data_IF_618923162178
#
_entry.id   IF_618923162178
#
_cell.length_a   1.000
_cell.length_b   1.000
_cell.length_c   1.000
_cell.angle_alpha   90.00
_cell.angle_beta   90.00
_cell.angle_gamma   90.00
#
_symmetry.space_group_name_H-M   'P 1'
#
loop_
_entity.id
_entity.type
_entity.pdbx_description
1 polymer ?
#
# COMPACT_ATOMS: atom_id res chain seq x y z
N UNK A 1 -0.05 -1.61 -75.62
CA UNK A 1 0.79 -0.72 -74.73
C UNK A 1 -0.60 -0.40 -73.88
N UNK A 2 -0.46 -0.41 -72.58
CA UNK A 2 -0.73 0.18 -71.48
C UNK A 2 0.05 -0.12 -69.95
N UNK A 3 0.64 0.54 -69.34
CA UNK A 3 1.11 0.15 -68.07
C UNK A 3 0.56 0.14 -66.73
N UNK A 4 0.71 -0.79 -66.14
CA UNK A 4 0.57 -0.80 -64.70
C UNK A 4 -0.65 -0.10 -63.40
N UNK A 5 -1.07 -0.69 -62.51
CA UNK A 5 -1.36 -0.22 -61.71
C UNK A 5 -1.04 -1.50 -60.39
N UNK A 6 0.23 -1.28 -59.81
CA UNK A 6 0.50 -2.23 -58.72
C UNK A 6 -0.44 -1.84 -57.55
N UNK A 7 -0.88 -2.80 -57.32
CA UNK A 7 -1.72 -2.71 -55.82
C UNK A 7 -1.26 -1.84 -54.57
N UNK A 8 -1.87 -0.87 -53.87
CA UNK A 8 -1.48 -0.72 -52.43
C UNK A 8 -2.95 -1.23 -51.97
N UNK A 9 -2.87 -2.46 -51.36
CA UNK A 9 -3.47 -2.99 -50.47
C UNK A 9 -3.22 -2.74 -49.21
N UNK A 10 -3.96 -2.15 -47.98
CA UNK A 10 -3.59 -1.01 -47.10
C UNK A 10 -3.54 -2.51 -45.76
N UNK A 11 -2.22 -2.96 -46.04
CA UNK A 11 -1.77 -3.37 -44.63
C UNK A 11 -0.72 -2.63 -43.71
N UNK A 12 -1.73 -2.52 -42.72
CA UNK A 12 -1.25 -1.40 -41.23
C UNK A 12 -2.45 -1.14 -40.60
N UNK A 13 -3.33 -2.03 -39.76
CA UNK A 13 -3.09 -1.24 -38.13
C UNK A 13 -3.59 -2.83 -37.64
N UNK A 14 -2.06 -3.62 -37.23
CA UNK A 14 -2.46 -4.50 -36.02
C UNK A 14 -2.57 -3.85 -34.85
N UNK A 15 -3.67 -3.09 -34.22
CA UNK A 15 -3.57 -2.63 -32.87
C UNK A 15 -3.23 -3.66 -31.94
N UNK A 16 -1.85 -4.10 -31.84
CA UNK A 16 -1.96 -4.72 -30.70
C UNK A 16 -1.77 -4.13 -29.45
N UNK A 17 -3.52 -3.84 -28.95
CA UNK A 17 -3.46 -3.49 -27.35
C UNK A 17 -2.94 -4.87 -26.93
N UNK A 18 -1.78 -4.28 -26.40
CA UNK A 18 -0.65 -5.17 -25.02
C UNK A 18 -2.07 -4.54 -24.08
N UNK A 19 -3.14 -5.45 -23.77
CA UNK A 19 -3.83 -4.86 -22.15
C UNK A 19 -3.06 -5.32 -21.40
N UNK A 20 -1.88 -3.84 -20.97
CA UNK A 20 -1.41 -3.99 -19.45
C UNK A 20 -2.36 -4.14 -18.57
N UNK A 21 -3.21 -5.10 -18.02
CA UNK A 21 -3.77 -4.95 -17.08
C UNK A 21 -3.20 -4.43 -15.70
N UNK A 22 -3.19 -3.21 -15.24
CA UNK A 22 -2.97 -2.52 -14.01
C UNK A 22 -3.74 -3.51 -13.54
N UNK A 23 -2.74 -4.35 -12.58
CA UNK A 23 -3.15 -5.19 -11.42
C UNK A 23 -3.49 -3.79 -10.76
N UNK A 24 -4.84 -3.45 -9.99
CA UNK A 24 -4.97 -2.70 -9.27
C UNK A 24 -4.51 -3.62 -7.44
N UNK A 25 -3.80 -4.07 -7.72
CA UNK A 25 -3.70 -5.06 -6.26
C UNK A 25 -4.03 -3.98 -4.95
N UNK A 26 -5.71 -4.67 -4.89
CA UNK A 26 -6.22 -4.18 -3.66
C UNK A 26 -5.15 -3.80 -2.20
N UNK A 27 -4.73 -2.30 -2.00
CA UNK A 27 -4.08 -2.19 -0.96
C UNK A 27 -4.71 -2.62 -0.34
N UNK A 28 -3.90 -3.76 0.64
CA UNK A 28 -4.40 -4.11 2.45
C UNK A 28 -4.00 -3.09 2.75
N UNK A 29 -4.97 -2.42 3.60
CA UNK A 29 -4.68 -1.43 4.82
C UNK A 29 -4.30 -2.41 5.68
N UNK A 30 -3.36 -1.97 6.14
CA UNK A 30 -2.42 -2.91 7.65
C UNK A 30 -2.45 -2.55 8.87
N UNK A 31 -3.58 -1.13 9.06
CA UNK A 31 -3.93 -0.49 10.29
C UNK A 31 -4.14 0.46 10.34
N UNK A 32 -4.79 0.98 11.69
CA UNK A 32 -5.43 2.51 11.48
C UNK A 32 -5.01 3.40 12.33
N UNK A 33 -4.63 3.99 12.51
CA UNK A 33 -3.32 5.04 13.46
C UNK A 33 -4.47 6.32 13.45
N UNK A 34 -4.78 6.84 14.85
CA UNK A 34 -5.04 8.54 15.02
C UNK A 34 -4.28 9.10 15.70
N UNK A 35 -3.31 10.12 14.84
CA UNK A 35 -2.42 11.12 15.31
C UNK A 35 -2.79 12.22 15.93
N UNK A 36 -2.85 12.75 17.34
CA UNK A 36 -2.72 14.55 17.94
C UNK A 36 -1.72 14.55 18.36
N UNK A 37 -1.94 15.90 17.13
CA UNK A 37 -0.22 16.69 17.11
C UNK A 37 -0.36 17.51 18.36
N UNK A 38 0.44 17.72 19.14
CA UNK A 38 0.33 18.48 20.51
C UNK A 38 1.03 19.86 20.42
N UNK A 39 2.25 19.45 20.17
CA UNK A 39 3.32 20.17 20.08
C UNK A 39 3.79 20.31 18.53
N UNK A 40 4.56 21.70 18.47
CA UNK A 40 5.60 21.60 17.00
C UNK A 40 6.27 22.54 17.30
N UNK A 41 6.77 21.96 17.92
CA UNK A 41 8.87 22.81 18.06
C UNK A 41 10.14 21.87 17.62
N UNK A 42 10.88 23.07 17.30
CA UNK A 42 12.17 22.74 17.03
C UNK A 42 11.84 21.50 15.60
N UNK A 43 10.95 22.42 14.65
CA UNK A 43 10.64 21.47 13.68
C UNK A 43 10.16 20.55 13.31
N UNK A 44 9.72 19.65 14.20
CA UNK A 44 9.14 18.23 14.69
C UNK A 44 7.85 18.35 15.30
N UNK A 45 7.42 17.41 15.05
CA UNK A 45 5.91 17.01 15.62
C UNK A 45 5.97 16.11 16.82
N UNK A 46 4.99 16.45 17.44
CA UNK A 46 4.88 16.15 19.21
C UNK A 46 3.72 15.97 19.21
N UNK A 47 3.49 14.67 20.05
CA UNK A 47 1.58 14.14 20.73
C UNK A 47 1.81 12.90 20.80
N UNK A 48 0.83 12.39 20.40
CA UNK A 48 -0.03 10.88 20.89
C UNK A 48 -0.44 10.32 19.59
N UNK A 49 -0.16 9.09 19.53
CA UNK A 49 -0.84 8.35 18.44
C UNK A 49 -1.57 7.10 19.40
N UNK A 50 -2.69 7.05 18.35
CA UNK A 50 -3.52 6.18 19.26
C UNK A 50 -3.74 4.57 17.84
N UNK A 51 -3.62 3.56 18.09
CA UNK A 51 -3.89 2.59 17.41
C UNK A 51 -5.18 1.74 17.54
N UNK A 52 -6.57 2.16 16.57
CA UNK A 52 -7.53 1.99 16.57
C UNK A 52 -7.75 0.74 16.83
N UNK A 53 -7.30 -0.49 16.35
CA UNK A 53 -7.26 -2.38 16.34
C UNK A 53 -6.89 -2.87 17.94
N UNK A 54 -5.78 -1.89 18.11
CA UNK A 54 -5.33 -2.68 20.05
C UNK A 54 -5.67 -1.60 20.70
N UNK A 55 -6.37 -0.62 20.37
CA UNK A 55 -6.80 0.36 21.50
C UNK A 55 -5.23 1.02 22.54
N UNK A 56 -4.41 1.09 21.52
CA UNK A 56 -3.29 1.50 22.20
C UNK A 56 -2.89 2.54 22.02
N UNK A 57 -2.26 3.58 23.04
CA UNK A 57 -1.68 4.59 22.93
C UNK A 57 -0.53 5.26 23.35
N UNK A 58 0.00 5.89 22.15
CA UNK A 58 1.29 6.48 23.10
C UNK A 58 1.97 7.67 22.56
N UNK A 59 3.28 8.19 23.32
CA UNK A 59 3.26 9.53 22.99
C UNK A 59 4.36 9.43 22.64
N UNK A 60 4.71 10.59 21.14
CA UNK A 60 5.93 10.59 20.86
C UNK A 60 6.20 11.70 21.01
N UNK A 61 7.96 12.28 20.67
CA UNK A 61 8.63 13.62 20.86
C UNK A 61 9.12 13.69 19.53
N UNK A 62 9.10 13.28 18.84
CA UNK A 62 9.64 13.56 17.02
C UNK A 62 8.97 12.61 16.12
N UNK A 63 8.76 13.36 15.05
CA UNK A 63 8.06 12.66 14.09
C UNK A 63 8.95 11.72 13.56
N UNK A 64 10.44 11.01 13.69
CA UNK A 64 11.32 9.70 13.60
C UNK A 64 10.66 8.66 14.45
N UNK A 65 10.34 9.07 15.91
CA UNK A 65 9.78 8.33 16.75
C UNK A 65 8.19 7.84 16.35
N UNK A 66 7.74 8.56 15.99
CA UNK A 66 6.22 8.28 15.22
C UNK A 66 6.21 7.50 14.40
N UNK A 67 6.99 7.47 13.51
CA UNK A 67 7.50 6.54 12.20
C UNK A 67 7.92 5.25 12.93
N UNK A 68 8.94 5.45 13.69
CA UNK A 68 9.40 3.76 14.37
C UNK A 68 7.84 3.36 15.13
N UNK A 69 7.51 3.66 16.08
CA UNK A 69 6.09 3.29 16.82
C UNK A 69 5.37 2.51 15.69
N UNK A 70 5.08 3.66 14.66
CA UNK A 70 3.75 2.86 13.00
C UNK A 70 4.73 1.53 12.83
N UNK A 71 6.14 2.00 12.33
CA UNK A 71 6.79 0.56 11.47
C UNK A 71 6.94 -1.19 12.48
N UNK A 72 7.12 -0.26 14.11
CA UNK A 72 7.56 -2.05 15.23
C UNK A 72 5.46 -2.66 15.27
N UNK A 73 4.42 -1.38 15.12
CA UNK A 73 2.96 -1.95 15.11
C UNK A 73 2.50 -2.95 13.89
N UNK A 74 3.00 -2.44 12.70
CA UNK A 74 3.02 -3.20 11.64
C UNK A 74 3.58 -4.52 11.25
N UNK A 75 5.14 -4.69 11.75
CA UNK A 75 5.74 -5.45 11.80
C UNK A 75 5.04 -6.68 12.85
N UNK A 76 4.76 -6.12 14.48
CA UNK A 76 4.07 -6.99 15.05
C UNK A 76 2.54 -7.87 14.56
N UNK A 77 2.23 -6.96 13.35
CA UNK A 77 1.17 -8.06 13.15
C UNK A 77 1.22 -9.22 11.98
N UNK A 78 2.50 -9.13 11.67
CA UNK A 78 2.85 -10.67 10.81
C UNK A 78 2.71 -11.72 11.57
N UNK A 79 3.28 -11.14 12.70
CA UNK A 79 3.31 -12.52 13.69
C UNK A 79 2.21 -13.16 14.22
N UNK A 80 0.94 -12.47 14.16
CA UNK A 80 -0.49 -13.15 14.68
C UNK A 80 -0.99 -13.77 13.75
N UNK A 81 -0.76 -13.84 12.35
CA UNK A 81 -1.51 -14.18 11.06
C UNK A 81 -1.01 -15.94 11.32
N UNK A 82 -0.19 -16.17 11.83
CA UNK A 82 0.66 -17.54 12.60
C UNK A 82 -0.05 -18.74 13.33
N UNK A 83 -0.74 -17.93 13.84
CA UNK A 83 -1.55 -19.37 14.97
C UNK A 83 -2.54 -19.02 15.30
N UNK A 84 -3.82 -19.31 14.08
CA UNK A 84 -4.77 -19.24 13.90
C UNK A 84 -5.44 -20.99 12.74
N UNK A 85 -4.42 -21.68 12.06
CA UNK A 85 -5.13 -22.89 12.06
C UNK A 85 -4.27 -23.96 12.74
N UNK A 86 -4.76 -24.81 12.92
CA UNK A 86 -4.51 -26.26 14.00
C UNK A 86 -4.34 -26.08 15.86
N UNK A 87 -5.58 -26.69 16.10
CA UNK A 87 -6.00 -27.74 16.15
C UNK A 87 -7.68 -28.04 17.00
N UNK A 88 -8.51 -28.43 16.25
CA UNK A 88 -10.29 -28.70 16.83
C UNK A 88 -9.92 -29.85 15.48
N UNK A 89 -9.98 -31.07 15.68
CA UNK A 89 -10.75 -31.96 15.55
C UNK A 89 -9.95 -32.90 16.51
N UNK A 90 -11.06 -34.07 17.33
CA UNK A 90 -11.58 -35.34 17.93
C UNK A 90 -10.53 -36.02 18.61
#
# INVERSE_FOLDING_TARGET
MNRAIKTVTNAGMRRNSIFMGAQHEKRKIKGTFIVNVMFRENATWQGEVVWADEKKKQYFRSALELIKMIDGALNSEEEKMQTKTETEED
#
